data_IF_759133512207
#
_entry.id   IF_759133512207
#
_cell.length_a   1.000
_cell.length_b   1.000
_cell.length_c   1.000
_cell.angle_alpha   90.00
_cell.angle_beta   90.00
_cell.angle_gamma   90.00
#
_symmetry.space_group_name_H-M   'P 1'
#
loop_
_entity.id
_entity.type
_entity.pdbx_description
1 polymer ?
#
# COMPACT_ATOMS: atom_id res chain seq x y z
N UNK A 1 62.29 55.48 -6.95
CA UNK A 1 61.18 55.48 -8.23
C UNK A 1 60.41 54.46 -7.47
N UNK A 2 58.39 54.87 -7.39
CA UNK A 2 57.49 54.24 -7.11
C UNK A 2 57.87 52.53 -7.69
N UNK A 3 56.98 51.32 -7.09
CA UNK A 3 56.34 50.44 -6.96
C UNK A 3 55.40 50.13 -5.91
N UNK A 4 54.28 50.43 -6.03
CA UNK A 4 53.06 49.94 -5.70
C UNK A 4 52.74 48.41 -5.55
N UNK A 5 52.87 47.67 -4.27
CA UNK A 5 52.10 46.26 -4.31
C UNK A 5 51.11 46.44 -3.34
N UNK A 6 49.46 46.54 -4.13
CA UNK A 6 48.37 45.96 -3.80
C UNK A 6 48.04 45.12 -3.10
N UNK A 7 47.88 44.83 -1.98
CA UNK A 7 47.22 43.21 -1.84
C UNK A 7 45.63 43.46 -1.87
N UNK A 8 45.07 42.53 -2.37
CA UNK A 8 43.74 42.61 -2.67
C UNK A 8 43.39 41.30 -1.65
N UNK A 9 42.96 41.53 -0.38
CA UNK A 9 42.06 40.73 -0.09
C UNK A 9 40.98 39.93 -0.66
N UNK A 10 40.65 39.01 -1.01
CA UNK A 10 39.24 38.70 -1.75
C UNK A 10 38.88 37.33 -0.73
N UNK A 11 38.06 37.80 0.08
CA UNK A 11 37.54 37.37 1.35
C UNK A 11 36.58 36.92 0.25
N UNK A 12 36.46 35.38 0.40
CA UNK A 12 35.47 34.10 -0.11
C UNK A 12 34.54 33.83 1.16
N UNK A 13 33.38 34.37 1.04
CA UNK A 13 31.91 33.79 2.04
C UNK A 13 31.69 32.46 1.06
N UNK A 14 32.16 31.07 1.65
CA UNK A 14 31.13 30.20 1.43
C UNK A 14 29.84 29.81 2.02
N UNK A 15 28.93 30.39 1.32
CA UNK A 15 27.44 30.62 1.96
C UNK A 15 27.01 28.91 1.77
N UNK A 16 27.74 27.87 2.62
CA UNK A 16 27.03 26.55 2.31
C UNK A 16 25.32 26.56 1.97
N UNK A 17 24.85 26.76 1.10
CA UNK A 17 23.35 25.88 0.94
C UNK A 17 23.44 24.60 2.04
N UNK A 18 22.86 24.33 2.89
CA UNK A 18 22.71 22.99 3.78
C UNK A 18 21.36 22.46 2.48
N UNK A 19 21.13 22.43 1.24
CA UNK A 19 19.90 21.61 1.06
C UNK A 19 19.02 20.57 1.96
N UNK A 20 18.41 20.69 2.56
CA UNK A 20 17.63 19.73 2.91
C UNK A 20 16.90 18.82 2.31
N UNK A 21 17.98 17.65 1.42
CA UNK A 21 17.33 17.01 1.25
C UNK A 21 15.99 16.03 1.78
N UNK A 22 14.55 16.61 1.70
CA UNK A 22 13.43 16.20 1.77
C UNK A 22 13.83 14.22 1.64
N UNK A 23 14.30 13.71 2.66
CA UNK A 23 14.30 11.82 2.14
C UNK A 23 12.93 11.77 1.35
N UNK A 24 13.36 10.42 0.09
CA UNK A 24 11.97 10.59 -0.39
C UNK A 24 11.25 9.57 0.36
N UNK A 25 9.85 9.13 0.43
CA UNK A 25 9.03 8.03 1.19
C UNK A 25 9.77 6.89 1.36
N UNK A 26 10.53 6.63 2.54
CA UNK A 26 10.16 4.93 2.64
C UNK A 26 9.13 4.33 1.66
N UNK A 27 9.97 3.78 0.67
CA UNK A 27 8.69 2.83 -0.02
C UNK A 27 8.67 1.76 1.00
N UNK A 28 7.96 1.11 1.61
CA UNK A 28 7.26 0.58 2.57
C UNK A 28 7.53 -1.01 2.00
N UNK A 29 7.51 -1.15 0.34
CA UNK A 29 7.92 -2.47 -0.36
C UNK A 29 9.45 -2.70 -0.85
N UNK A 30 10.00 -1.55 -0.73
CA UNK A 30 11.50 -1.67 -1.36
C UNK A 30 12.44 -2.87 -1.31
N UNK A 31 12.58 -3.05 -0.23
CA UNK A 31 12.90 -4.12 0.09
C UNK A 31 12.12 -5.66 -0.26
N UNK A 32 11.24 -5.90 -0.44
CA UNK A 32 10.14 -7.01 -0.70
C UNK A 32 10.11 -6.87 -2.32
N UNK A 33 10.50 -5.15 -3.07
CA UNK A 33 10.53 -5.11 -4.88
C UNK A 33 12.03 -5.58 -5.06
N UNK A 34 12.88 -5.55 -4.71
CA UNK A 34 14.36 -6.00 -4.46
C UNK A 34 14.76 -7.56 -4.41
N UNK A 35 13.59 -8.04 -3.19
CA UNK A 35 13.94 -9.64 -3.05
C UNK A 35 12.99 -10.49 -4.47
N UNK A 36 12.14 -9.83 -4.47
CA UNK A 36 11.35 -10.18 -5.76
C UNK A 36 11.82 -10.47 -7.03
N UNK A 37 12.28 -9.48 -7.24
CA UNK A 37 13.48 -9.39 -8.50
C UNK A 37 14.49 -10.30 -8.35
N UNK A 38 15.35 -10.34 -7.13
CA UNK A 38 16.08 -11.31 -7.36
C UNK A 38 15.69 -12.42 -7.36
N UNK A 39 14.62 -13.01 -6.44
CA UNK A 39 13.71 -14.66 -7.09
C UNK A 39 13.31 -14.66 -8.16
N UNK A 40 12.91 -13.33 -9.01
CA UNK A 40 12.47 -13.86 -10.39
C UNK A 40 13.60 -13.92 -11.42
N UNK A 41 14.74 -13.27 -11.23
CA UNK A 41 16.13 -13.15 -11.86
C UNK A 41 16.56 -14.82 -12.17
N UNK A 42 16.57 -15.62 -10.68
CA UNK A 42 17.37 -16.50 -10.05
C UNK A 42 16.25 -17.69 -11.04
N UNK A 43 14.92 -17.45 -11.05
CA UNK A 43 13.91 -18.50 -11.83
C UNK A 43 13.97 -18.16 -13.29
N UNK A 44 14.09 -17.43 -13.69
CA UNK A 44 14.09 -16.80 -15.24
C UNK A 44 15.50 -17.60 -15.97
N UNK A 45 16.56 -17.59 -15.12
CA UNK A 45 17.93 -18.21 -15.27
C UNK A 45 17.97 -19.60 -15.16
N UNK A 46 17.33 -20.30 -14.42
CA UNK A 46 17.41 -21.18 -13.83
C UNK A 46 16.34 -22.09 -15.20
N UNK A 47 15.20 -21.56 -15.77
CA UNK A 47 14.13 -21.76 -16.63
C UNK A 47 15.14 -21.95 -18.19
N UNK A 48 15.68 -20.77 -17.93
CA UNK A 48 16.43 -20.85 -19.47
C UNK A 48 17.48 -21.70 -19.77
N UNK A 49 18.06 -22.39 -18.39
CA UNK A 49 18.85 -23.32 -18.98
C UNK A 49 18.74 -24.79 -19.08
N UNK A 50 16.90 -25.19 -18.19
CA UNK A 50 16.74 -26.67 -17.74
C UNK A 50 15.26 -26.73 -18.21
N UNK A 51 14.80 -25.53 -18.97
CA UNK A 51 13.72 -25.61 -19.46
C UNK A 51 12.32 -26.08 -18.60
N UNK A 52 11.23 -27.24 -18.88
CA UNK A 52 10.33 -27.23 -18.13
C UNK A 52 10.80 -28.29 -17.35
N UNK A 53 11.76 -28.88 -16.95
CA UNK A 53 12.52 -29.90 -15.83
C UNK A 53 12.71 -28.76 -14.60
N UNK A 54 12.75 -27.72 -14.72
CA UNK A 54 12.84 -26.71 -13.94
C UNK A 54 11.49 -26.50 -12.73
N UNK A 55 10.29 -26.97 -13.18
CA UNK A 55 8.97 -26.66 -13.18
C UNK A 55 8.51 -27.39 -11.77
N UNK A 56 9.79 -28.72 -11.85
CA UNK A 56 9.43 -29.32 -10.16
C UNK A 56 10.40 -28.52 -9.47
N UNK A 57 11.07 -27.73 -9.61
CA UNK A 57 11.76 -27.28 -8.14
C UNK A 57 10.64 -25.98 -7.92
N UNK A 58 10.28 -25.39 -9.21
CA UNK A 58 9.28 -24.39 -8.67
C UNK A 58 8.02 -24.34 -7.60
N UNK A 59 7.97 -26.05 -7.68
CA UNK A 59 6.44 -26.01 -7.25
C UNK A 59 6.87 -27.07 -5.41
N UNK A 60 8.01 -26.47 -5.47
CA UNK A 60 8.75 -27.59 -4.08
C UNK A 60 9.02 -26.74 -2.86
N UNK A 61 8.90 -26.72 -1.52
CA UNK A 61 9.56 -25.43 -1.24
C UNK A 61 11.03 -25.41 -0.89
N UNK A 62 11.72 -24.59 -0.90
CA UNK A 62 13.10 -24.48 -0.86
C UNK A 62 13.52 -23.27 -1.83
N UNK A 63 14.42 -23.41 -2.98
CA UNK A 63 15.17 -22.52 -3.83
C UNK A 63 14.30 -21.16 -4.01
N UNK A 64 13.07 -21.42 -4.14
CA UNK A 64 12.33 -20.56 -5.16
C UNK A 64 11.12 -20.58 -4.07
N UNK A 65 10.75 -20.32 -2.96
CA UNK A 65 10.12 -19.45 -1.91
C UNK A 65 10.65 -19.07 -0.84
N UNK A 66 10.72 -17.46 -1.34
CA UNK A 66 11.21 -16.69 0.31
C UNK A 66 10.52 -16.06 0.71
N UNK A 67 10.13 -17.17 2.30
CA UNK A 67 9.10 -16.41 3.23
C UNK A 67 7.67 -16.70 2.28
N UNK A 68 6.84 -15.30 1.74
CA UNK A 68 5.67 -14.85 1.74
C UNK A 68 6.19 -14.74 -0.30
N UNK A 69 7.13 -14.76 -0.62
CA UNK A 69 7.61 -14.67 -1.87
C UNK A 69 7.64 -16.18 -2.66
N UNK A 70 7.21 -16.10 -3.71
CA UNK A 70 7.12 -17.85 -4.08
C UNK A 70 7.28 -17.43 -5.60
N UNK A 71 7.45 -18.48 -6.78
CA UNK A 71 7.84 -18.73 -7.99
C UNK A 71 6.23 -19.12 -8.19
N UNK A 72 5.82 -18.60 -9.42
CA UNK A 72 4.64 -19.71 -10.11
C UNK A 72 4.69 -19.20 -11.78
N UNK A 73 4.39 -20.48 -12.48
CA UNK A 73 4.65 -20.68 -14.20
C UNK A 73 3.30 -20.84 -14.63
N UNK A 74 2.62 -19.35 -15.73
CA UNK A 74 1.73 -20.03 -16.17
C UNK A 74 2.29 -20.08 -18.16
N UNK A 75 1.46 -21.09 -18.57
CA UNK A 75 1.91 -21.17 -19.91
C UNK A 75 0.80 -19.62 -20.79
N UNK A 76 1.56 -19.61 -21.42
CA UNK A 76 0.33 -18.59 -22.62
C UNK A 76 -0.84 -18.89 -23.49
N UNK A 77 -1.10 -20.69 -23.09
CA UNK A 77 -3.15 -20.64 -23.29
C UNK A 77 -3.46 -20.66 -22.08
N UNK A 78 -2.86 -19.76 -20.69
CA UNK A 78 -3.55 -19.30 -19.38
C UNK A 78 -3.66 -20.94 -18.68
N UNK A 79 -2.17 -21.48 -18.52
CA UNK A 79 -2.51 -23.02 -17.73
C UNK A 79 -1.53 -23.32 -16.71
N UNK A 80 -1.80 -23.11 -15.35
CA UNK A 80 -1.06 -22.90 -14.34
C UNK A 80 0.03 -24.05 -14.04
N UNK A 81 1.32 -23.99 -14.33
CA UNK A 81 2.30 -24.77 -14.89
C UNK A 81 2.73 -25.32 -13.63
N UNK A 82 3.49 -24.21 -12.55
CA UNK A 82 4.06 -24.37 -11.34
C UNK A 82 3.42 -23.57 -10.28
N UNK A 83 4.05 -24.00 -9.42
CA UNK A 83 3.14 -22.77 -7.94
C UNK A 83 4.06 -23.57 -6.50
N UNK A 84 5.07 -22.64 -6.13
CA UNK A 84 5.57 -22.74 -4.75
C UNK A 84 4.44 -22.43 -3.67
N UNK A 85 3.28 -21.49 -3.75
CA UNK A 85 2.76 -21.02 -2.98
C UNK A 85 1.35 -22.15 -3.34
N UNK A 86 0.08 -21.14 -2.50
CA UNK A 86 -0.75 -21.57 -2.12
C UNK A 86 -1.89 -22.12 -3.66
N UNK A 87 -1.35 -21.50 -4.72
CA UNK A 87 -2.03 -21.51 -6.07
C UNK A 87 -1.35 -22.89 -6.68
N UNK A 88 -0.54 -23.86 -5.76
CA UNK A 88 -0.14 -25.06 -6.41
C UNK A 88 -1.68 -26.12 -6.40
N UNK A 89 -2.58 -25.67 -5.92
CA UNK A 89 -4.01 -26.42 -6.05
C UNK A 89 -4.51 -26.09 -7.70
N UNK A 90 -4.04 -24.98 -8.12
CA UNK A 90 -4.01 -24.73 -9.47
C UNK A 90 -3.48 -25.45 -10.41
N UNK A 91 -2.52 -26.10 -10.58
CA UNK A 91 -1.58 -26.60 -11.27
C UNK A 91 -2.28 -27.49 -11.95
N UNK A 92 -2.28 -27.58 -13.83
CA UNK A 92 -2.76 -27.93 -14.41
C UNK A 92 -4.77 -27.63 -14.80
N UNK A 93 -5.23 -26.78 -14.22
CA UNK A 93 -5.93 -25.66 -14.65
C UNK A 93 -5.86 -24.34 -15.66
N UNK A 94 -7.10 -24.16 -15.77
CA UNK A 94 -6.86 -22.55 -16.57
C UNK A 94 -7.02 -21.89 -15.64
N UNK A 95 -6.13 -20.67 -15.35
CA UNK A 95 -5.74 -20.03 -14.50
C UNK A 95 -7.33 -18.87 -14.55
N UNK A 96 -8.11 -18.61 -15.65
CA UNK A 96 -8.94 -17.43 -15.94
C UNK A 96 -10.28 -17.74 -15.20
N UNK A 97 -10.30 -19.65 -14.59
CA UNK A 97 -11.52 -19.65 -14.08
C UNK A 97 -11.92 -19.22 -12.96
N UNK A 98 -10.74 -18.81 -12.36
CA UNK A 98 -10.89 -18.18 -10.78
C UNK A 98 -9.99 -17.01 -10.65
N UNK A 99 -11.05 -16.16 -11.59
CA UNK A 99 -10.31 -14.74 -12.19
C UNK A 99 -11.81 -14.18 -12.02
N UNK A 100 -11.80 -13.09 -11.59
CA UNK A 100 -13.14 -11.94 -11.93
C UNK A 100 -12.60 -11.59 -13.50
N UNK A 101 -13.39 -10.69 -13.94
CA UNK A 101 -13.72 -9.93 -15.62
C UNK A 101 -12.92 -8.92 -15.34
N UNK A 102 -12.30 -8.21 -14.87
CA UNK A 102 -11.63 -6.73 -14.57
C UNK A 102 -9.95 -7.67 -14.75
N UNK A 103 -9.83 -9.14 -13.77
CA UNK A 103 -8.64 -9.57 -13.57
C UNK A 103 -8.40 -10.71 -14.59
N UNK A 104 -9.31 -11.18 -15.56
CA UNK A 104 -9.69 -11.64 -17.02
C UNK A 104 -8.46 -10.83 -18.02
N UNK A 105 -9.08 -9.64 -18.07
CA UNK A 105 -8.51 -8.88 -19.42
C UNK A 105 -7.16 -8.15 -18.85
N UNK A 106 -7.17 -7.64 -17.90
CA UNK A 106 -5.22 -8.05 -17.32
C UNK A 106 -4.49 -8.97 -17.68
N UNK A 107 -5.17 -9.89 -17.21
CA UNK A 107 -4.59 -11.33 -17.00
C UNK A 107 -4.30 -12.17 -18.77
N UNK A 108 -5.03 -11.56 -19.62
CA UNK A 108 -4.72 -11.83 -21.05
C UNK A 108 -3.98 -10.88 -21.88
N UNK A 109 -3.23 -9.77 -20.86
CA UNK A 109 -2.68 -8.86 -21.60
C UNK A 109 -1.37 -9.28 -21.11
N UNK A 110 -1.26 -9.56 -19.98
CA UNK A 110 0.30 -10.03 -19.51
C UNK A 110 0.69 -11.52 -20.18
N UNK A 111 0.10 -11.91 -20.12
CA UNK A 111 0.51 -13.77 -21.17
C UNK A 111 0.89 -13.25 -22.47
N UNK A 112 -0.04 -12.17 -22.92
CA UNK A 112 0.28 -11.79 -24.62
C UNK A 112 1.57 -11.07 -25.11
N UNK A 113 1.96 -10.38 -23.83
CA UNK A 113 3.78 -9.79 -23.50
C UNK A 113 4.46 -10.76 -24.64
N UNK A 114 5.32 -10.16 -25.35
CA UNK A 114 6.31 -11.20 -26.27
C UNK A 114 7.58 -11.20 -25.30
N UNK A 115 8.36 -12.63 -25.97
CA UNK A 115 9.59 -12.89 -25.11
C UNK A 115 10.73 -12.12 -25.31
N UNK A 116 10.84 -10.40 -24.98
CA UNK A 116 11.85 -9.37 -25.31
C UNK A 116 12.92 -9.56 -24.11
N UNK A 117 13.16 -10.34 -23.10
CA UNK A 117 13.47 -10.27 -22.02
C UNK A 117 13.02 -9.40 -20.69
N UNK A 118 12.14 -8.76 -20.79
CA UNK A 118 11.90 -7.52 -19.90
C UNK A 118 10.97 -7.80 -19.04
N UNK A 119 11.10 -7.50 -18.15
CA UNK A 119 10.55 -7.81 -16.45
C UNK A 119 9.65 -7.04 -16.53
N UNK A 120 8.33 -7.39 -16.51
CA UNK A 120 6.98 -6.23 -16.55
C UNK A 120 6.39 -6.53 -14.71
N UNK A 121 5.62 -5.19 -14.48
CA UNK A 121 4.93 -5.81 -13.24
C UNK A 121 3.41 -5.03 -13.66
N UNK A 122 2.43 -6.03 -12.35
CA UNK A 122 1.20 -5.82 -12.62
C UNK A 122 1.08 -5.68 -10.86
N UNK A 123 -0.87 -4.57 -10.71
CA UNK A 123 -1.16 -5.16 -9.27
C UNK A 123 -1.97 -5.45 -9.15
N UNK A 124 -2.92 -6.07 -8.64
CA UNK A 124 -4.27 -7.30 -8.68
C UNK A 124 -4.14 -7.63 -7.16
N UNK A 125 -5.62 -7.52 -6.90
CA UNK A 125 -6.15 -8.13 -5.81
C UNK A 125 -6.19 -9.75 -5.49
N UNK A 126 -5.34 -10.37 -4.76
CA UNK A 126 -5.63 -11.76 -4.11
C UNK A 126 -5.49 -12.45 -3.04
N UNK A 127 -5.96 -13.58 -3.04
CA UNK A 127 -6.58 -14.14 -1.44
C UNK A 127 -5.54 -14.47 -0.52
N UNK A 128 -4.95 -13.60 0.31
CA UNK A 128 -3.62 -13.81 1.40
C UNK A 128 -3.92 -14.94 2.28
N UNK A 129 -3.19 -15.98 2.12
CA UNK A 129 -3.87 -17.19 3.05
C UNK A 129 -3.55 -16.90 4.44
N UNK A 130 -2.08 -16.13 4.92
CA UNK A 130 -1.21 -16.14 5.51
C UNK A 130 -2.52 -14.96 6.47
N UNK A 131 -3.12 -14.11 6.34
CA UNK A 131 -4.02 -12.74 6.74
C UNK A 131 -5.40 -13.81 6.46
N UNK A 132 -5.49 -14.43 6.02
CA UNK A 132 -7.70 -14.87 5.48
C UNK A 132 -8.59 -14.25 4.71
N UNK A 133 -7.64 -13.27 3.81
CA UNK A 133 -8.13 -12.18 3.22
C UNK A 133 -8.12 -11.68 1.87
N UNK A 134 -8.66 -10.95 1.43
CA UNK A 134 -8.09 -10.44 -0.51
C UNK A 134 -7.98 -9.18 -0.02
N UNK A 135 -6.01 -9.11 -0.59
CA UNK A 135 -5.26 -7.81 -0.15
C UNK A 135 -4.86 -7.55 -1.52
N UNK A 136 -4.39 -6.54 -2.01
CA UNK A 136 -3.39 -5.98 -2.59
C UNK A 136 -2.15 -6.65 -2.94
N UNK A 137 -1.77 -7.31 -4.38
CA UNK A 137 -0.32 -7.65 -4.34
C UNK A 137 0.45 -7.38 -5.60
N UNK A 138 1.56 -7.10 -5.71
CA UNK A 138 2.19 -6.47 -6.77
C UNK A 138 2.97 -7.66 -7.41
N UNK A 139 2.92 -8.35 -8.31
CA UNK A 139 3.91 -9.29 -8.75
C UNK A 139 4.74 -8.37 -10.29
N UNK A 140 5.86 -9.06 -10.49
CA UNK A 140 6.80 -9.20 -11.07
C UNK A 140 6.37 -10.22 -12.36
N UNK A 141 6.89 -10.37 -13.70
CA UNK A 141 7.11 -11.25 -14.71
C UNK A 141 7.65 -11.04 -15.85
N UNK A 142 8.22 -12.61 -15.94
CA UNK A 142 8.90 -12.14 -17.03
C UNK A 142 8.39 -13.13 -18.51
N UNK A 143 8.54 -13.22 -19.65
CA UNK A 143 8.22 -14.34 -20.43
C UNK A 143 9.70 -14.90 -21.23
N UNK A 144 9.45 -16.11 -21.20
CA UNK A 144 10.71 -16.96 -21.55
C UNK A 144 9.89 -17.84 -22.47
N UNK A 145 9.66 -17.97 -24.03
CA UNK A 145 9.05 -18.70 -25.13
C UNK A 145 7.32 -18.75 -24.60
N UNK A 146 6.67 -20.03 -24.50
CA UNK A 146 5.86 -19.84 -24.06
C UNK A 146 5.23 -20.01 -22.46
N UNK A 147 6.28 -19.79 -21.78
CA UNK A 147 6.32 -19.23 -20.06
C UNK A 147 6.57 -18.07 -19.35
N UNK A 148 5.65 -17.66 -18.62
CA UNK A 148 5.37 -16.62 -18.05
C UNK A 148 5.54 -16.72 -16.47
N UNK A 149 7.17 -16.40 -16.26
CA UNK A 149 7.69 -16.61 -14.67
C UNK A 149 7.56 -15.39 -13.94
N UNK A 150 6.20 -15.85 -12.42
CA UNK A 150 6.06 -14.98 -11.64
C UNK A 150 6.22 -14.89 -10.64
N UNK A 151 6.76 -13.68 -10.01
CA UNK A 151 6.86 -13.50 -8.31
C UNK A 151 6.21 -12.40 -7.90
N UNK A 152 5.54 -12.70 -6.70
CA UNK A 152 4.91 -11.17 -5.73
C UNK A 152 4.72 -11.07 -4.25
N UNK A 153 4.78 -10.09 -3.97
CA UNK A 153 4.28 -9.91 -2.50
C UNK A 153 2.94 -8.80 -2.35
N UNK A 154 2.31 -9.06 -1.09
CA UNK A 154 1.44 -8.83 -0.57
C UNK A 154 1.85 -7.21 -0.33
N UNK A 155 0.96 -5.96 -0.51
CA UNK A 155 0.68 -4.97 -0.20
C UNK A 155 -0.41 -4.11 1.00
N UNK A 156 -0.28 -4.94 1.80
CA UNK A 156 -1.68 -4.75 2.73
C UNK A 156 -1.78 -2.77 3.11
N UNK A 157 -0.44 -2.19 3.16
CA UNK A 157 -0.49 -1.15 3.36
C UNK A 157 -0.71 0.22 2.34
N UNK A 158 -1.68 1.41 2.59
CA UNK A 158 -1.74 2.20 1.76
C UNK A 158 -0.54 3.80 1.81
N UNK A 159 -0.76 4.41 0.67
CA UNK A 159 0.41 5.32 0.79
C UNK A 159 -0.11 6.40 1.45
N UNK A 160 0.51 7.34 1.63
CA UNK A 160 -0.11 8.65 2.41
C UNK A 160 -1.17 9.49 1.03
N UNK A 161 -0.77 9.47 -0.11
CA UNK A 161 -1.03 10.21 -0.72
C UNK A 161 -2.86 9.46 -1.77
N UNK A 162 -2.94 7.67 -1.24
CA UNK A 162 -4.06 7.51 -1.02
C UNK A 162 -4.98 7.98 -0.04
N UNK A 163 -4.38 8.11 1.07
CA UNK A 163 -5.52 8.38 2.35
C UNK A 163 -5.90 9.80 2.12
N UNK A 164 -4.84 10.85 1.44
CA UNK A 164 -5.20 12.06 1.09
C UNK A 164 -6.40 12.22 0.02
N UNK A 165 -6.28 11.30 -1.06
CA UNK A 165 -7.52 10.99 -2.12
C UNK A 165 -8.82 11.04 -1.57
N UNK A 166 -8.36 9.57 -0.64
CA UNK A 166 -9.65 9.24 -0.40
C UNK A 166 -10.30 9.78 0.51
N UNK A 167 -9.82 10.76 1.79
CA UNK A 167 -9.61 12.15 2.48
C UNK A 167 -10.44 12.89 1.51
N UNK A 168 -10.08 13.53 0.50
CA UNK A 168 -10.73 14.80 -0.61
C UNK A 168 -11.88 13.91 -0.81
N UNK A 169 -11.95 12.72 -1.39
CA UNK A 169 -13.47 12.38 -1.96
C UNK A 169 -14.44 12.22 -0.77
N UNK A 170 -14.25 11.99 0.23
CA UNK A 170 -15.19 11.62 1.73
C UNK A 170 -15.42 13.09 1.97
N UNK A 171 -14.54 13.67 2.19
CA UNK A 171 -14.90 15.80 2.48
C UNK A 171 -16.09 16.33 1.46
N UNK A 172 -15.78 15.63 0.27
CA UNK A 172 -16.73 16.27 -0.92
C UNK A 172 -17.48 15.39 -0.60
N UNK A 173 -18.46 14.14 -0.40
CA UNK A 173 -19.39 13.91 -0.30
C UNK A 173 -19.56 14.11 1.20
N UNK A 174 -19.39 14.40 2.02
CA UNK A 174 -20.02 14.99 3.44
C UNK A 174 -20.50 16.26 3.35
N UNK A 175 -19.46 17.09 2.43
CA UNK A 175 -19.94 18.37 1.76
C UNK A 175 -21.34 18.41 1.61
N UNK A 176 -21.68 17.19 0.45
CA UNK A 176 -23.05 17.77 -0.07
C UNK A 176 -23.97 16.87 0.52
N UNK A 177 -23.70 15.81 1.26
CA UNK A 177 -24.53 15.11 2.25
C UNK A 177 -23.99 13.92 3.11
N UNK A 178 -24.04 14.61 4.39
CA UNK A 178 -23.20 14.25 5.59
C UNK A 178 -23.91 12.89 6.14
N UNK A 179 -25.23 12.87 5.87
CA UNK A 179 -25.88 12.05 6.57
C UNK A 179 -25.85 10.77 5.99
N UNK A 180 -25.90 10.79 4.29
CA UNK A 180 -25.78 9.26 3.54
C UNK A 180 -24.78 8.95 3.39
N UNK A 181 -23.32 10.07 3.48
CA UNK A 181 -22.15 9.83 3.56
C UNK A 181 -21.60 9.10 5.00
N UNK A 182 -22.29 9.44 5.86
CA UNK A 182 -21.98 8.85 7.39
C UNK A 182 -22.71 7.28 7.58
N UNK A 183 -23.90 7.05 6.87
CA UNK A 183 -24.18 6.07 6.74
C UNK A 183 -23.53 5.19 6.02
N UNK A 184 -23.50 4.93 4.58
CA UNK A 184 -22.29 4.33 4.39
C UNK A 184 -20.83 3.97 4.76
N UNK A 185 -20.35 4.87 5.22
CA UNK A 185 -19.42 4.96 6.31
C UNK A 185 -19.19 3.59 7.49
N UNK A 186 -20.03 3.74 8.34
CA UNK A 186 -20.75 3.06 9.15
C UNK A 186 -21.39 1.39 8.26
N UNK A 187 -21.76 1.42 7.08
CA UNK A 187 -21.92 0.32 6.62
C UNK A 187 -20.38 -0.62 6.19
N UNK A 188 -19.49 -0.15 6.37
CA UNK A 188 -18.16 0.00 5.55
C UNK A 188 -18.45 -0.25 4.00
N UNK A 189 -18.97 0.61 3.13
CA UNK A 189 -19.07 0.96 1.81
C UNK A 189 -17.73 0.55 1.28
N UNK A 190 -17.27 -0.22 0.42
CA UNK A 190 -16.60 -1.00 -0.25
C UNK A 190 -15.83 0.44 -1.06
N UNK A 191 -16.33 1.45 -1.29
CA UNK A 191 -15.79 2.54 -2.03
C UNK A 191 -15.21 4.11 -1.37
N UNK A 192 -15.45 3.44 0.15
CA UNK A 192 -15.45 4.97 1.18
C UNK A 192 -14.18 3.47 2.45
N UNK A 193 -13.61 2.68 2.13
CA UNK A 193 -12.50 1.30 2.39
C UNK A 193 -11.77 0.70 1.83
N UNK A 194 -10.72 0.82 1.46
CA UNK A 194 -9.67 0.36 0.78
C UNK A 194 -8.60 0.15 1.99
N UNK A 195 -8.33 -1.09 1.40
CA UNK A 195 -7.10 -1.95 2.12
C UNK A 195 -7.31 -1.42 4.05
N UNK A 196 -6.06 -0.38 4.23
CA UNK A 196 -5.73 -0.27 5.48
C UNK A 196 -6.38 1.39 5.71
N UNK A 197 -7.03 1.71 4.41
CA UNK A 197 -7.76 3.11 4.98
C UNK A 197 -9.17 2.95 5.10
N UNK A 198 -9.32 3.48 5.96
CA UNK A 198 -10.62 3.91 6.69
C UNK A 198 -11.35 5.44 7.14
N UNK A 199 -12.08 5.33 6.97
CA UNK A 199 -12.28 6.81 7.32
C UNK A 199 -13.20 6.89 8.79
N UNK A 200 -13.13 8.23 9.80
CA UNK A 200 -13.81 8.08 10.75
C UNK A 200 -14.67 9.69 11.13
N UNK A 201 -15.62 10.18 11.62
CA UNK A 201 -16.05 11.22 11.42
C UNK A 201 -16.48 11.65 12.95
N UNK A 202 -16.30 12.48 13.50
CA UNK A 202 -16.54 13.66 14.71
C UNK A 202 -17.45 14.55 14.15
N UNK A 203 -18.24 14.91 15.25
CA UNK A 203 -19.11 16.39 15.10
C UNK A 203 -19.13 17.04 16.10
N UNK A 204 -18.33 17.98 15.83
CA UNK A 204 -17.87 19.44 16.64
C UNK A 204 -18.72 19.91 17.74
N UNK A 205 -19.80 19.91 17.41
CA UNK A 205 -20.71 20.27 18.59
C UNK A 205 -21.24 19.05 19.64
N UNK A 206 -21.13 17.95 19.32
CA UNK A 206 -21.64 17.21 20.29
C UNK A 206 -20.20 16.27 20.68
N UNK A 207 -18.90 16.42 19.91
CA UNK A 207 -18.10 15.94 19.99
C UNK A 207 -17.89 14.49 20.41
N UNK A 208 -18.86 13.46 19.42
CA UNK A 208 -18.59 12.40 19.19
C UNK A 208 -18.25 12.27 17.89
N UNK A 209 -17.84 10.83 17.87
CA UNK A 209 -17.73 9.80 16.36
C UNK A 209 -19.37 9.60 16.14
N UNK A 210 -19.58 10.14 14.72
CA UNK A 210 -20.61 9.71 13.93
C UNK A 210 -20.56 8.94 13.17
N UNK A 211 -19.24 8.43 12.59
CA UNK A 211 -19.08 7.60 11.65
C UNK A 211 -17.81 6.40 11.95
N UNK A 212 -17.18 5.55 12.05
CA UNK A 212 -15.83 4.50 12.41
C UNK A 212 -16.09 3.88 11.05
N UNK A 213 -15.36 3.62 9.83
CA UNK A 213 -15.49 2.78 9.00
C UNK A 213 -14.46 1.16 9.13
N UNK A 214 -14.11 1.00 10.69
CA UNK A 214 -13.65 -0.16 10.90
C UNK A 214 -13.87 -0.72 12.21
N UNK A 215 -13.73 0.56 13.07
CA UNK A 215 -14.42 -0.01 14.93
C UNK A 215 -15.75 0.77 14.91
N UNK A 216 -17.07 -0.10 14.64
CA UNK A 216 -18.52 -0.07 14.82
C UNK A 216 -18.50 0.40 16.43
N UNK A 217 -17.79 0.23 17.17
CA UNK A 217 -18.35 0.30 18.76
C UNK A 217 -17.37 1.78 19.28
N UNK A 218 -16.95 2.59 18.10
CA UNK A 218 -16.20 3.78 18.87
C UNK A 218 -17.79 4.83 18.32
N UNK A 219 -18.46 4.46 17.12
CA UNK A 219 -19.75 5.22 16.75
C UNK A 219 -20.62 5.81 18.24
N UNK A 220 -20.65 6.57 18.26
CA UNK A 220 -21.57 7.62 19.43
C UNK A 220 -20.95 7.82 20.84
N UNK A 221 -18.92 7.11 20.64
CA UNK A 221 -18.60 7.30 22.23
C UNK A 221 -17.85 8.87 21.82
N UNK A 222 -17.33 9.59 22.84
CA UNK A 222 -16.88 10.41 23.54
C UNK A 222 -15.75 10.68 22.91
N UNK A 223 -15.48 11.78 21.78
CA UNK A 223 -14.39 11.75 20.85
C UNK A 223 -13.01 12.56 22.02
N UNK A 224 -13.25 12.98 22.63
CA UNK A 224 -11.81 13.58 23.48
C UNK A 224 -11.57 12.55 24.25
N UNK A 225 -12.10 11.62 24.51
CA UNK A 225 -11.16 10.57 25.60
C UNK A 225 -10.58 9.47 24.97
N UNK A 226 -10.97 9.69 23.75
CA UNK A 226 -9.93 8.90 22.13
C UNK A 226 -8.44 8.79 22.81
N UNK A 227 -7.65 7.17 23.29
CA UNK A 227 -6.49 7.53 23.40
C UNK A 227 -6.18 6.36 22.60
N UNK A 228 -4.77 6.42 21.94
CA UNK A 228 -3.72 5.37 21.64
C UNK A 228 -3.44 4.23 22.07
N UNK A 229 -2.99 3.78 21.71
CA UNK A 229 -2.59 2.17 22.04
C UNK A 229 -1.60 2.12 23.29
N UNK A 230 -0.01 3.70 22.49
CA UNK A 230 0.53 4.09 23.98
C UNK A 230 -0.39 5.15 24.89
N UNK A 231 -0.96 5.03 25.20
CA UNK A 231 -1.87 6.18 26.04
C UNK A 231 -2.06 7.43 25.79
N UNK A 232 -1.93 7.68 24.48
CA UNK A 232 -1.66 9.33 24.33
C UNK A 232 -2.99 10.23 23.89
N UNK A 233 -3.63 11.18 24.34
CA UNK A 233 -4.90 12.00 24.09
C UNK A 233 -5.65 12.23 22.79
N UNK A 234 -5.09 11.16 21.91
CA UNK A 234 -5.19 11.99 20.76
C UNK A 234 -6.53 12.71 20.08
N UNK A 235 -7.60 12.58 20.68
CA UNK A 235 -9.02 13.10 20.59
C UNK A 235 -8.60 14.84 21.33
N UNK A 236 -8.23 14.29 22.11
CA UNK A 236 -8.14 16.21 22.27
C UNK A 236 -7.37 17.47 21.56
N UNK A 237 -5.86 16.07 21.41
CA UNK A 237 -4.75 17.05 20.70
C UNK A 237 -5.75 17.08 19.13
N UNK A 238 -6.19 16.36 18.83
CA UNK A 238 -7.37 16.45 17.32
C UNK A 238 -8.47 17.65 17.20
N UNK A 239 -9.43 17.84 18.23
CA UNK A 239 -10.39 18.78 18.28
C UNK A 239 -9.46 19.82 18.97
N UNK A 240 -8.28 19.73 19.17
CA UNK A 240 -7.46 21.31 19.64
C UNK A 240 -6.97 21.61 18.42
N UNK A 241 -6.41 20.82 17.43
CA UNK A 241 -6.30 21.31 16.17
C UNK A 241 -6.76 21.88 15.33
N UNK A 242 -8.00 21.37 15.38
CA UNK A 242 -9.42 21.20 14.39
C UNK A 242 -9.72 22.70 14.85
N UNK A 243 -10.12 23.07 16.10
CA UNK A 243 -10.09 24.67 16.55
C UNK A 243 -9.91 25.59 15.93
N UNK A 244 -8.43 25.84 15.37
CA UNK A 244 -7.76 26.84 14.68
C UNK A 244 -7.44 26.20 13.26
N UNK A 245 -7.58 25.06 12.89
CA UNK A 245 -7.41 25.02 11.84
C UNK A 245 -8.27 24.15 10.82
N UNK A 246 -8.77 24.38 9.53
CA UNK A 246 -9.20 23.81 8.49
C UNK A 246 -8.62 22.54 7.97
N UNK A 247 -7.59 22.27 8.17
CA UNK A 247 -6.52 20.93 7.69
C UNK A 247 -5.89 20.22 8.75
N UNK A 248 -5.66 19.35 8.80
CA UNK A 248 -3.87 18.94 9.53
C UNK A 248 -3.88 16.98 9.59
N UNK A 249 -2.88 17.05 10.39
CA UNK A 249 -2.38 15.86 10.18
C UNK A 249 -1.90 15.41 11.93
N UNK A 250 -1.84 14.25 12.16
CA UNK A 250 -1.16 13.39 13.40
C UNK A 250 -0.97 12.21 13.31
N UNK A 251 -0.08 11.89 14.04
CA UNK A 251 0.50 10.54 14.15
C UNK A 251 0.66 9.58 15.06
N UNK A 252 0.01 8.27 15.39
CA UNK A 252 -0.44 8.03 16.87
C UNK A 252 0.13 6.24 16.49
N UNK A 253 -0.15 5.62 17.66
CA UNK A 253 -0.35 4.06 17.73
C UNK A 253 -1.63 3.63 17.57
N UNK A 254 -2.25 2.88 16.76
CA UNK A 254 -2.89 2.31 16.60
C UNK A 254 -3.28 0.71 16.15
N UNK A 255 -3.89 -0.34 16.28
CA UNK A 255 -4.51 -1.57 16.49
C UNK A 255 -4.86 -1.42 14.69
N UNK A 256 -3.51 -1.89 14.06
CA UNK A 256 -3.77 -2.10 12.67
C UNK A 256 -5.29 -3.22 11.81
N UNK A 257 -6.07 -2.64 11.37
CA UNK A 257 -7.17 -3.53 10.85
C UNK A 257 -6.41 -4.73 10.43
N UNK A 258 -5.60 -4.37 9.46
CA UNK A 258 -5.23 -5.49 8.14
C UNK A 258 -4.16 -6.55 8.69
N UNK A 259 -3.10 -5.90 9.30
CA UNK A 259 -2.12 -6.94 10.26
C UNK A 259 -2.31 -7.84 11.81
N UNK A 260 -3.37 -6.44 12.65
CA UNK A 260 -3.97 -6.62 13.74
C UNK A 260 -3.05 -6.55 14.96
N UNK A 261 -1.84 -5.96 14.43
CA UNK A 261 -0.84 -5.32 15.01
C UNK A 261 -0.59 -3.81 15.28
N UNK A 262 -0.27 -3.57 17.01
CA UNK A 262 -0.23 -1.71 16.93
C UNK A 262 0.86 -1.21 16.15
N UNK A 263 0.55 -0.38 15.30
CA UNK A 263 1.91 0.30 14.23
C UNK A 263 1.41 1.94 14.55
N UNK A 264 2.22 2.68 14.21
CA UNK A 264 2.13 4.21 13.87
C UNK A 264 1.08 4.24 12.50
N UNK A 265 0.34 5.27 13.11
CA UNK A 265 -0.57 5.65 11.81
C UNK A 265 -0.53 6.54 11.79
N UNK A 266 -0.70 7.46 10.54
CA UNK A 266 -0.41 8.83 10.07
C UNK A 266 -1.96 9.44 9.22
N UNK A 267 -2.86 9.93 10.40
CA UNK A 267 -4.19 10.17 9.70
C UNK A 267 -4.07 11.93 9.76
N UNK A 268 -4.70 12.33 8.31
CA UNK A 268 -5.05 13.60 8.19
C UNK A 268 -6.73 13.70 7.75
N UNK A 269 -6.55 15.06 8.51
CA UNK A 269 -7.90 15.57 8.70
C UNK A 269 -8.43 16.91 8.35
N UNK A 270 -9.76 17.01 7.91
CA UNK A 270 -9.90 17.87 6.84
C UNK A 270 -11.77 18.69 7.74
N UNK A 271 -11.54 19.69 8.23
CA UNK A 271 -12.95 20.16 8.55
C UNK A 271 -13.88 20.28 7.46
N UNK A 272 -15.11 19.97 7.96
CA UNK A 272 -16.08 19.78 7.04
C UNK A 272 -17.66 20.37 7.39
N UNK A 273 -18.06 21.33 7.38
CA UNK A 273 -19.58 22.10 7.59
C UNK A 273 -19.78 21.79 9.03
N UNK A 274 -18.99 21.57 9.95
CA UNK A 274 -19.06 21.19 11.58
C UNK A 274 -18.41 20.05 11.72
N UNK A 275 -18.08 18.98 10.99
CA UNK A 275 -17.36 17.60 10.76
C UNK A 275 -16.21 18.13 10.69
N UNK A 276 -15.31 17.16 11.28
CA UNK A 276 -13.81 16.35 11.34
C UNK A 276 -13.91 15.28 10.05
N UNK A 277 -13.94 15.33 9.26
CA UNK A 277 -13.34 13.71 8.76
C UNK A 277 -12.18 13.15 8.47
N UNK A 278 -11.58 12.55 8.98
CA UNK A 278 -10.52 11.76 9.16
C UNK A 278 -10.38 10.37 8.23
N UNK A 279 -8.82 10.08 7.69
CA UNK A 279 -8.04 9.22 7.15
C UNK A 279 -7.09 8.68 7.13
N UNK A 280 -6.58 7.76 7.22
CA UNK A 280 -4.82 7.55 7.84
C UNK A 280 -4.29 6.58 7.40
N UNK A 281 -3.46 6.24 6.94
CA UNK A 281 -2.34 5.52 6.50
C UNK A 281 -1.56 4.55 7.51
N UNK A 282 -0.98 3.63 7.96
CA UNK A 282 -0.12 2.63 8.68
C UNK A 282 1.33 3.05 7.77
N UNK A 283 1.91 3.29 8.74
CA UNK A 283 3.66 3.56 8.32
C UNK A 283 4.80 2.77 8.75
N UNK A 284 5.68 2.27 8.50
CA UNK A 284 7.03 1.48 9.29
C UNK A 284 7.72 2.82 9.34
N UNK A 285 7.85 2.86 11.12
CA UNK A 285 8.81 3.94 11.41
C UNK A 285 10.34 3.55 11.07
#
# INVERSE_FOLDING_TARGET
MSLYRAFTVLGLCLVSLVGMAQQAPVDAYGADTQRANALLLKAVAEYKAKGDTALAEFSRQGAYVDGELYIYVVDTSGVMLASGGPSVSLVGKPVVSVLDDDLKAAFQQAISQPDDGIVRSAEYRWWNWQHGKVERKRVFYQRVKDRVISVGYYMPRSSPEQAQQLLRQISAQVASDAKATVGRINQHDKQLTQDDLYAFVVDLKTRRFIAHGFSPRLIGTDFKSLRSTDGKPIGEDILKQMNTHEAGEITYQWRNPMTGQNEYKRTFLQRVNGYVVAVGCYAIK
#
